data_IF_117890007636
#
_entry.id   IF_117890007636
#
_cell.length_a   1.000
_cell.length_b   1.000
_cell.length_c   1.000
_cell.angle_alpha   90.00
_cell.angle_beta   90.00
_cell.angle_gamma   90.00
#
_symmetry.space_group_name_H-M   'P 1'
#
loop_
_entity.id
_entity.type
_entity.pdbx_description
1 polymer ?
#
# COMPACT_ATOMS: atom_id res chain seq x y z
N UNK A 1 -18.35 27.13 13.15
CA UNK A 1 -18.30 28.39 12.62
C UNK A 1 -17.28 28.57 11.87
N UNK A 2 -15.51 28.78 12.00
CA UNK A 2 -14.28 28.51 11.41
C UNK A 2 -14.72 27.59 9.97
N UNK A 3 -15.03 26.68 9.65
CA UNK A 3 -15.16 26.10 8.72
C UNK A 3 -15.90 26.65 7.36
N UNK A 4 -16.88 27.44 7.97
CA UNK A 4 -17.61 28.53 6.95
C UNK A 4 -17.02 29.73 6.29
N UNK A 5 -15.76 30.12 7.02
CA UNK A 5 -14.91 30.93 6.58
C UNK A 5 -13.79 30.58 5.85
N UNK A 6 -13.12 29.47 5.62
CA UNK A 6 -12.34 29.00 5.05
C UNK A 6 -11.34 28.79 5.86
N UNK A 7 -10.92 29.47 7.33
CA UNK A 7 -10.29 29.64 8.00
C UNK A 7 -9.91 27.93 8.94
N UNK A 8 -8.57 27.56 8.45
CA UNK A 8 -7.82 26.13 9.09
C UNK A 8 -8.53 26.62 10.70
N UNK A 9 -9.36 25.69 11.28
CA UNK A 9 -9.84 25.44 12.46
C UNK A 9 -8.27 25.33 13.27
N UNK A 10 -8.32 26.46 14.60
CA UNK A 10 -7.09 26.55 15.32
C UNK A 10 -7.10 25.55 16.37
N UNK A 11 -5.62 24.97 16.57
CA UNK A 11 -5.07 24.04 16.94
C UNK A 11 -5.66 24.27 18.60
N UNK A 12 -6.29 22.88 18.67
CA UNK A 12 -6.97 22.53 20.25
C UNK A 12 -6.00 22.44 21.71
N UNK A 13 -5.98 22.76 22.31
CA UNK A 13 -5.18 22.51 24.16
C UNK A 13 -5.54 21.54 24.49
N UNK A 14 -4.88 20.94 25.37
CA UNK A 14 -5.11 19.92 26.45
C UNK A 14 -5.48 20.94 27.75
N UNK A 15 -7.02 20.20 28.22
CA UNK A 15 -7.74 20.60 29.16
C UNK A 15 -6.83 20.96 30.67
N UNK A 16 -6.21 19.88 30.86
CA UNK A 16 -5.17 19.49 31.82
C UNK A 16 -4.13 20.82 31.75
N UNK A 17 -3.77 21.21 30.62
CA UNK A 17 -2.54 22.19 30.72
C UNK A 17 -3.35 23.49 30.66
N UNK A 18 -4.00 23.77 30.66
CA UNK A 18 -4.62 24.92 30.73
C UNK A 18 -5.23 25.33 32.28
N UNK A 19 -5.58 24.05 33.23
CA UNK A 19 -6.15 24.17 34.68
C UNK A 19 -4.07 24.05 35.19
N UNK A 20 -3.72 23.41 34.92
CA UNK A 20 -1.85 23.69 34.78
C UNK A 20 -1.35 25.03 35.40
N UNK A 21 -1.63 25.66 34.11
CA UNK A 21 -1.62 27.23 33.98
C UNK A 21 -1.97 28.24 34.61
N UNK A 22 -3.13 28.04 34.61
CA UNK A 22 -4.01 29.34 35.75
C UNK A 22 -3.37 28.66 37.65
N UNK A 23 -3.16 27.36 37.71
CA UNK A 23 -2.80 26.81 38.93
C UNK A 23 -1.61 27.37 39.38
N UNK A 24 -0.42 27.50 38.34
CA UNK A 24 1.02 27.56 38.28
C UNK A 24 0.32 29.47 38.58
N UNK A 25 -0.10 30.20 38.25
CA UNK A 25 -0.36 31.85 37.96
C UNK A 25 -0.86 31.91 39.20
N UNK A 26 -1.79 31.20 40.09
CA UNK A 26 -2.17 31.74 41.66
C UNK A 26 -1.18 30.93 42.49
N UNK A 27 -0.19 30.23 42.64
CA UNK A 27 1.56 30.12 43.12
C UNK A 27 2.16 31.02 42.68
N UNK A 28 2.24 31.89 41.65
CA UNK A 28 3.07 33.17 41.52
C UNK A 28 2.23 34.32 42.36
N UNK A 29 1.17 33.88 42.92
CA UNK A 29 0.62 35.46 43.45
C UNK A 29 0.37 36.50 42.61
N UNK A 30 -0.73 35.65 41.19
CA UNK A 30 -1.83 36.51 40.87
C UNK A 30 -2.85 36.52 41.30
N UNK A 31 -3.37 37.90 41.61
CA UNK A 31 -4.43 37.94 42.31
C UNK A 31 -5.79 37.27 41.78
N UNK A 32 -6.43 36.64 42.56
CA UNK A 32 -7.50 35.70 42.00
C UNK A 32 -8.73 36.64 42.19
N UNK A 33 -9.45 37.36 41.80
CA UNK A 33 -10.36 38.28 41.44
C UNK A 33 -11.59 37.94 41.17
N UNK A 34 -11.51 36.83 40.93
CA UNK A 34 -12.48 35.69 39.79
C UNK A 34 -12.41 36.26 38.33
N UNK A 35 -11.64 37.04 37.41
CA UNK A 35 -10.74 36.72 36.55
C UNK A 35 -10.41 35.65 35.80
N UNK A 36 -9.95 34.96 36.59
CA UNK A 36 -9.44 33.67 35.97
C UNK A 36 -10.08 32.31 35.86
N UNK A 37 -11.53 32.26 36.40
CA UNK A 37 -12.60 31.69 36.11
C UNK A 37 -13.35 32.60 34.99
N UNK A 38 -13.51 33.28 34.24
CA UNK A 38 -13.55 33.48 33.31
C UNK A 38 -12.59 34.00 32.14
N UNK A 39 -11.80 33.73 32.34
CA UNK A 39 -10.30 33.37 31.33
C UNK A 39 -10.12 31.86 30.75
N UNK A 40 -10.50 31.26 32.13
CA UNK A 40 -10.93 29.77 32.00
C UNK A 40 -12.31 29.25 30.86
N UNK A 41 -13.30 29.99 31.09
CA UNK A 41 -14.46 29.94 30.18
C UNK A 41 -13.89 30.21 28.53
N UNK A 42 -13.20 31.36 28.42
CA UNK A 42 -12.52 31.69 27.52
C UNK A 42 -11.94 30.94 26.31
N UNK A 43 -10.86 30.35 27.32
CA UNK A 43 -10.18 28.82 26.45
C UNK A 43 -11.14 27.40 26.51
N UNK A 44 -12.15 27.15 27.14
CA UNK A 44 -12.73 25.88 26.83
C UNK A 44 -13.24 25.27 25.73
N UNK A 45 -13.29 26.84 24.75
CA UNK A 45 -14.11 26.15 22.85
C UNK A 45 -12.60 26.06 22.30
N UNK A 46 -11.61 25.98 22.99
CA UNK A 46 -10.00 26.02 22.28
C UNK A 46 -9.46 24.77 23.01
N UNK A 47 -9.93 23.89 24.11
CA UNK A 47 -9.86 22.73 24.78
C UNK A 47 -10.10 21.75 24.05
N UNK A 48 -9.36 19.88 24.04
CA UNK A 48 -9.69 19.32 23.29
C UNK A 48 -10.47 18.13 24.39
N UNK A 49 -11.81 17.82 23.55
CA UNK A 49 -12.63 16.95 24.68
C UNK A 49 -11.73 15.39 23.92
N UNK A 50 -11.89 14.27 25.15
CA UNK A 50 -11.91 13.00 25.11
C UNK A 50 -12.10 12.54 23.55
N UNK A 51 -13.26 12.98 23.49
CA UNK A 51 -14.80 12.36 22.22
C UNK A 51 -12.94 12.65 20.31
N UNK A 52 -12.63 14.25 20.83
CA UNK A 52 -11.67 14.50 19.86
C UNK A 52 -10.59 13.50 19.38
N UNK A 53 -10.26 13.18 20.60
CA UNK A 53 -9.10 12.09 20.61
C UNK A 53 -9.05 10.73 20.20
N UNK A 54 -10.81 10.72 20.22
CA UNK A 54 -10.83 8.81 19.20
C UNK A 54 -11.15 8.28 17.55
N UNK A 55 -10.33 7.88 17.51
CA UNK A 55 -10.29 7.32 15.87
C UNK A 55 -11.85 7.36 16.25
N UNK A 56 -12.61 8.27 14.38
CA UNK A 56 -13.72 8.08 14.52
C UNK A 56 -14.21 6.54 13.57
N UNK A 57 -14.75 5.47 14.12
CA UNK A 57 -14.95 4.20 14.20
C UNK A 57 -15.79 4.71 12.80
N UNK A 58 -16.81 5.43 12.01
CA UNK A 58 -17.48 5.36 11.23
C UNK A 58 -16.22 5.58 9.97
N UNK A 59 -15.42 6.70 9.86
CA UNK A 59 -14.41 6.96 8.73
C UNK A 59 -13.35 5.58 9.14
N UNK A 60 -12.92 5.17 10.08
CA UNK A 60 -12.19 4.46 9.68
C UNK A 60 -12.55 3.02 8.99
N UNK A 61 -14.30 2.58 9.75
CA UNK A 61 -14.74 1.19 9.12
C UNK A 61 -14.61 1.57 8.03
N UNK A 62 -14.91 2.18 7.23
CA UNK A 62 -14.71 2.92 5.56
C UNK A 62 -13.55 2.63 5.28
N UNK A 63 -12.33 3.32 5.78
CA UNK A 63 -11.31 2.86 5.51
C UNK A 63 -10.97 1.54 4.92
N UNK A 64 -11.28 0.75 5.68
CA UNK A 64 -10.71 -0.75 6.19
C UNK A 64 -11.46 -1.58 5.22
N UNK A 65 -12.92 -1.11 4.99
CA UNK A 65 -13.19 -2.30 3.50
C UNK A 65 -12.93 -1.41 2.42
N UNK A 66 -12.28 -0.26 2.04
CA UNK A 66 -11.98 0.19 1.04
C UNK A 66 -10.10 -0.42 0.74
N UNK A 67 -9.32 -0.74 1.87
CA UNK A 67 -8.33 -1.30 1.96
C UNK A 67 -8.49 -2.69 1.02
N UNK A 68 -9.79 -3.41 2.18
CA UNK A 68 -9.96 -4.73 1.96
C UNK A 68 -10.71 -4.96 0.98
N UNK A 69 -11.02 -4.04 0.05
CA UNK A 69 -11.46 -4.44 -1.93
C UNK A 69 -10.65 -4.43 -2.35
N UNK A 70 -9.34 -3.12 -2.26
CA UNK A 70 -8.42 -3.06 -3.13
C UNK A 70 -7.18 -4.22 -2.48
N UNK A 71 -7.24 -4.72 -1.99
CA UNK A 71 -6.56 -5.89 -1.58
C UNK A 71 -7.14 -7.27 -2.10
N UNK A 72 -8.39 -7.73 -2.10
CA UNK A 72 -8.51 -8.82 -3.32
C UNK A 72 -8.35 -8.80 -4.70
N UNK A 73 -8.85 -7.13 -4.87
CA UNK A 73 -8.47 -6.82 -6.78
C UNK A 73 -7.05 -7.35 -7.15
N UNK A 74 -6.39 -6.85 -6.00
CA UNK A 74 -4.91 -7.07 -5.82
C UNK A 74 -4.46 -8.62 -6.41
N UNK A 75 -5.11 -9.29 -5.14
CA UNK A 75 -5.22 -11.14 -5.42
C UNK A 75 -5.51 -11.46 -6.47
N UNK A 76 -6.58 -10.93 -7.07
CA UNK A 76 -7.49 -11.44 -8.17
C UNK A 76 -6.31 -11.40 -9.37
N UNK A 77 -5.61 -10.37 -9.51
CA UNK A 77 -4.83 -10.08 -10.48
C UNK A 77 -3.64 -10.69 -10.34
N UNK A 78 -3.37 -10.94 -9.14
CA UNK A 78 -1.92 -12.21 -9.20
C UNK A 78 -2.06 -13.19 -9.51
N UNK A 79 -3.14 -14.12 -8.70
CA UNK A 79 -3.31 -15.05 -9.34
C UNK A 79 -3.85 -15.16 -11.35
N UNK A 80 -4.28 -14.31 -11.74
CA UNK A 80 -4.46 -13.92 -13.26
C UNK A 80 -2.68 -14.01 -13.74
N UNK A 81 -1.96 -13.44 -13.18
CA UNK A 81 -0.79 -13.30 -13.60
C UNK A 81 0.31 -14.34 -13.00
N UNK A 82 -0.17 -15.33 -12.51
CA UNK A 82 0.60 -16.89 -12.18
C UNK A 82 -0.11 -17.79 -13.00
N UNK A 83 -1.39 -17.61 -13.46
CA UNK A 83 -1.77 -18.30 -14.44
C UNK A 83 -0.91 -18.40 -15.86
N UNK A 84 -0.98 -17.19 -16.46
CA UNK A 84 -0.53 -16.41 -17.47
C UNK A 84 1.10 -16.74 -17.20
N UNK A 85 1.71 -16.95 -16.11
CA UNK A 85 3.53 -17.62 -16.20
C UNK A 85 3.03 -19.09 -16.06
N UNK A 86 2.36 -19.74 -15.73
CA UNK A 86 2.41 -21.48 -15.42
C UNK A 86 2.30 -21.59 -17.38
N UNK A 87 1.51 -20.86 -17.97
CA UNK A 87 0.74 -21.35 -19.40
C UNK A 87 2.06 -21.27 -20.14
N UNK A 88 2.94 -19.58 -20.05
CA UNK A 88 4.55 -19.67 -20.62
C UNK A 88 5.31 -20.54 -19.75
N UNK A 89 5.60 -21.27 -18.75
CA UNK A 89 6.19 -21.97 -18.61
C UNK A 89 6.00 -23.74 -19.44
N UNK A 90 4.84 -24.05 -19.28
CA UNK A 90 3.87 -25.37 -19.90
C UNK A 90 4.65 -24.81 -21.35
N UNK A 91 4.21 -23.97 -22.06
CA UNK A 91 5.15 -23.79 -23.41
C UNK A 91 6.71 -23.97 -23.78
N UNK A 92 7.77 -23.06 -22.56
CA UNK A 92 8.90 -23.45 -22.58
C UNK A 92 9.44 -24.71 -22.49
N UNK A 93 8.84 -25.61 -21.51
CA UNK A 93 9.07 -26.95 -21.50
C UNK A 93 8.96 -28.14 -22.36
N UNK A 94 7.31 -27.67 -22.96
CA UNK A 94 7.13 -28.16 -24.54
C UNK A 94 8.49 -28.38 -25.30
N UNK A 95 9.15 -27.25 -25.55
CA UNK A 95 10.13 -26.65 -26.48
C UNK A 95 11.15 -27.51 -25.59
N UNK A 96 11.55 -27.78 -24.40
CA UNK A 96 12.47 -28.32 -23.77
C UNK A 96 12.73 -29.99 -24.21
N UNK A 97 11.55 -30.35 -24.17
CA UNK A 97 10.94 -31.55 -24.39
C UNK A 97 11.28 -31.93 -25.87
N UNK A 98 10.71 -31.47 -27.00
CA UNK A 98 10.75 -31.33 -28.48
C UNK A 98 12.69 -31.15 -28.86
N UNK A 99 13.20 -30.83 -28.53
CA UNK A 99 14.50 -31.16 -28.28
C UNK A 99 15.12 -32.11 -27.87
N UNK A 100 15.20 -32.50 -26.70
CA UNK A 100 14.96 -33.48 -25.98
C UNK A 100 14.84 -34.96 -27.01
N UNK A 101 13.81 -34.78 -27.63
CA UNK A 101 13.28 -35.71 -28.30
C UNK A 101 13.99 -35.51 -29.64
N UNK A 102 14.23 -34.75 -30.34
CA UNK A 102 15.05 -34.57 -31.40
C UNK A 102 16.61 -35.20 -31.47
N UNK A 103 17.16 -34.98 -30.13
CA UNK A 103 18.44 -35.15 -30.11
C UNK A 103 18.56 -36.40 -29.20
N UNK A 104 17.65 -36.86 -29.05
CA UNK A 104 17.47 -38.90 -28.84
C UNK A 104 17.12 -39.39 -30.18
N UNK A 105 16.14 -39.01 -30.70
CA UNK A 105 15.97 -39.81 -32.23
C UNK A 105 16.40 -39.22 -33.35
N UNK A 106 17.66 -38.81 -33.04
CA UNK A 106 18.24 -37.82 -34.68
C UNK A 106 18.02 -38.31 -36.23
N UNK A 107 17.27 -39.90 -36.54
CA UNK A 107 16.75 -40.07 -37.76
C UNK A 107 14.98 -39.71 -37.90
N UNK A 108 14.57 -38.68 -36.97
CA UNK A 108 13.44 -38.63 -37.06
C UNK A 108 13.38 -37.14 -38.22
N UNK A 109 13.75 -37.69 -39.76
CA UNK A 109 13.01 -36.46 -40.73
C UNK A 109 11.89 -36.28 -40.58
N UNK A 110 11.58 -35.10 -39.65
CA UNK A 110 9.95 -34.42 -39.62
C UNK A 110 9.79 -33.78 -40.56
N UNK A 111 8.66 -34.35 -41.76
CA UNK A 111 8.28 -33.80 -43.04
C UNK A 111 7.18 -32.76 -42.65
N UNK A 112 7.40 -31.55 -42.54
CA UNK A 112 6.12 -30.27 -42.48
C UNK A 112 5.45 -30.15 -43.95
N UNK A 113 4.78 -30.62 -44.14
CA UNK A 113 3.38 -30.84 -45.08
C UNK A 113 3.72 -29.02 -45.72
N UNK A 114 4.32 -28.98 -46.76
CA UNK A 114 4.44 -27.90 -47.68
C UNK A 114 3.44 -26.88 -48.00
N UNK A 115 2.88 -25.82 -47.57
CA UNK A 115 1.73 -25.13 -48.40
C UNK A 115 1.15 -25.76 -49.44
N UNK A 116 0.10 -26.24 -49.63
CA UNK A 116 -0.85 -26.82 -50.93
C UNK A 116 -0.58 -26.20 -52.10
N UNK A 117 -0.14 -26.67 -52.80
CA UNK A 117 0.14 -26.68 -54.56
C UNK A 117 1.68 -27.15 -54.65
N UNK A 118 3.33 -27.36 -53.96
CA UNK A 118 4.23 -28.04 -54.46
C UNK A 118 4.72 -28.82 -53.21
N UNK A 119 4.86 -30.42 -53.75
CA UNK A 119 5.67 -31.70 -53.34
C UNK A 119 7.18 -31.31 -52.94
N UNK A 120 7.09 -30.53 -52.68
CA UNK A 120 8.40 -30.36 -52.23
C UNK A 120 8.78 -30.16 -50.60
N UNK A 121 8.94 -31.34 -50.16
CA UNK A 121 9.11 -31.75 -48.71
C UNK A 121 10.96 -31.14 -48.06
N UNK A 122 11.06 -29.85 -47.74
CA UNK A 122 11.99 -29.07 -47.18
C UNK A 122 12.20 -30.07 -46.40
N UNK A 123 13.50 -30.92 -45.78
CA UNK A 123 14.13 -31.42 -45.35
C UNK A 123 15.28 -30.40 -44.64
N UNK A 124 14.44 -30.24 -43.44
CA UNK A 124 15.06 -29.16 -42.25
C UNK A 124 15.72 -30.71 -41.41
N UNK A 125 17.29 -30.07 -41.59
CA UNK A 125 18.33 -30.78 -40.62
C UNK A 125 17.82 -31.00 -38.97
N UNK A 126 18.00 -32.04 -38.52
CA UNK A 126 17.66 -32.03 -37.18
C UNK A 126 18.32 -30.63 -35.97
N UNK A 127 19.26 -30.17 -36.53
CA UNK A 127 20.33 -29.43 -36.17
C UNK A 127 19.37 -27.82 -36.34
N UNK A 128 18.69 -27.51 -37.23
CA UNK A 128 18.10 -26.27 -37.77
C UNK A 128 16.18 -26.42 -36.52
N UNK A 129 15.90 -27.99 -37.01
CA UNK A 129 14.81 -27.59 -36.05
C UNK A 129 15.35 -27.38 -34.47
N UNK A 130 16.00 -27.70 -33.94
CA UNK A 130 17.02 -27.95 -32.50
C UNK A 130 16.89 -26.82 -32.60
N UNK A 131 17.72 -25.56 -33.39
CA UNK A 131 18.36 -24.11 -33.49
C UNK A 131 16.64 -23.50 -33.19
N UNK A 132 15.76 -23.67 -34.11
CA UNK A 132 14.00 -23.22 -33.78
C UNK A 132 14.07 -22.97 -32.71
N UNK A 133 13.92 -24.34 -32.12
CA UNK A 133 13.07 -24.95 -30.99
C UNK A 133 13.98 -23.53 -29.66
N UNK A 134 15.08 -23.31 -29.67
CA UNK A 134 15.98 -23.07 -29.00
C UNK A 134 15.79 -21.33 -28.99
N UNK A 135 15.48 -20.83 -30.12
CA UNK A 135 15.36 -19.65 -30.49
C UNK A 135 13.44 -18.80 -30.18
N UNK A 136 12.87 -20.08 -29.94
CA UNK A 136 11.61 -20.24 -29.46
C UNK A 136 11.59 -19.84 -27.49
N UNK A 137 12.77 -20.43 -27.32
CA UNK A 137 13.01 -20.19 -25.42
C UNK A 137 13.54 -19.49 -25.43
N UNK A 138 14.45 -18.92 -26.22
CA UNK A 138 15.16 -17.36 -25.91
C UNK A 138 14.22 -16.06 -25.70
N UNK A 139 12.93 -16.58 -26.98
CA UNK A 139 12.11 -15.06 -26.81
C UNK A 139 10.81 -15.42 -25.32
N UNK A 140 10.87 -16.38 -24.74
CA UNK A 140 10.49 -16.33 -23.19
C UNK A 140 10.98 -16.13 -22.23
N UNK A 141 12.24 -16.16 -22.11
CA UNK A 141 12.71 -15.39 -21.02
C UNK A 141 12.31 -14.28 -20.69
N UNK A 142 12.54 -13.05 -21.54
CA UNK A 142 12.17 -11.55 -21.22
C UNK A 142 10.45 -11.54 -20.85
N UNK A 143 9.39 -12.27 -21.10
CA UNK A 143 8.09 -12.60 -20.86
C UNK A 143 8.38 -13.39 -19.17
N UNK A 144 8.82 -14.21 -19.07
CA UNK A 144 9.37 -15.03 -17.73
C UNK A 144 9.23 -13.54 -16.53
N UNK A 145 10.80 -12.96 -17.12
CA UNK A 145 11.11 -12.23 -16.19
C UNK A 145 9.96 -11.01 -15.70
N UNK A 146 9.40 -10.14 -16.99
CA UNK A 146 8.43 -9.57 -16.92
C UNK A 146 6.96 -9.75 -15.88
N UNK A 147 6.59 -11.11 -16.36
CA UNK A 147 5.81 -11.58 -15.67
C UNK A 147 5.99 -11.74 -13.92
N UNK A 148 7.10 -12.52 -13.30
CA UNK A 148 7.62 -12.37 -12.48
C UNK A 148 8.17 -10.99 -11.13
N UNK A 149 8.40 -10.06 -12.43
CA UNK A 149 8.02 -8.69 -12.11
C UNK A 149 7.28 -7.89 -11.38
N UNK A 150 6.28 -8.38 -12.21
CA UNK A 150 4.26 -7.90 -12.23
C UNK A 150 4.23 -8.61 -10.59
N UNK A 151 4.43 -10.00 -10.35
CA UNK A 151 3.89 -10.73 -9.94
C UNK A 151 4.50 -10.02 -8.08
N UNK A 152 5.54 -9.99 -8.18
CA UNK A 152 6.50 -9.28 -7.23
C UNK A 152 6.43 -7.80 -6.31
N UNK A 153 5.66 -7.45 -7.94
CA UNK A 153 5.35 -5.96 -7.26
C UNK A 153 3.99 -6.40 -6.47
N UNK A 154 3.16 -6.91 -7.11
CA UNK A 154 1.49 -7.01 -6.58
C UNK A 154 1.99 -7.78 -5.00
N UNK A 155 2.85 -8.41 -4.60
CA UNK A 155 3.13 -8.97 -3.28
C UNK A 155 3.27 -7.83 -2.85
N UNK A 156 4.24 -6.77 -2.89
CA UNK A 156 4.96 -5.52 -2.32
C UNK A 156 3.85 -5.02 -2.00
N UNK A 157 2.59 -4.97 -2.41
CA UNK A 157 1.46 -4.10 -2.44
C UNK A 157 0.99 -4.28 -1.47
N UNK A 158 -0.02 -5.84 -1.50
CA UNK A 158 -0.23 -6.53 -0.68
C UNK A 158 0.56 -6.21 0.86
N UNK A 159 1.44 -6.44 1.02
CA UNK A 159 2.35 -6.63 2.20
C UNK A 159 2.03 -4.98 3.00
N UNK A 160 2.55 -4.14 1.88
CA UNK A 160 2.37 -2.80 2.34
C UNK A 160 0.66 -2.62 3.01
N UNK A 161 -0.52 -3.23 2.26
CA UNK A 161 -1.56 -2.98 3.21
C UNK A 161 -1.82 -3.58 3.88
N UNK A 162 -1.35 -4.96 4.34
CA UNK A 162 -1.32 -5.36 5.28
C UNK A 162 -0.54 -5.34 6.65
N UNK A 163 0.58 -4.79 6.26
CA UNK A 163 1.41 -3.78 7.29
C UNK A 163 0.42 -2.74 8.33
N UNK A 164 -0.20 -1.80 7.00
CA UNK A 164 -0.89 -0.89 7.48
C UNK A 164 -2.71 -1.36 8.47
N UNK A 165 -2.68 -2.61 8.29
CA UNK A 165 -4.08 -2.98 9.50
C UNK A 165 -3.07 -3.65 10.43
N UNK A 166 -1.85 -3.94 10.47
CA UNK A 166 -0.90 -4.59 11.84
C UNK A 166 -0.39 -3.56 12.56
N UNK A 167 -0.45 -2.46 12.30
CA UNK A 167 0.71 -1.37 13.09
C UNK A 167 -1.14 -0.70 14.38
N UNK A 168 -2.24 -1.34 13.68
CA UNK A 168 -3.15 -0.36 14.33
C UNK A 168 -3.63 -1.76 15.55
N UNK A 169 -3.13 -2.83 15.54
CA UNK A 169 -3.63 -3.82 16.51
C UNK A 169 -2.86 -3.65 17.24
N UNK A 170 -1.55 -3.29 17.61
CA UNK A 170 -0.59 -3.14 19.01
C UNK A 170 -0.74 -3.00 20.38
N UNK A 171 -1.68 -1.31 19.69
CA UNK A 171 -2.21 -0.48 20.89
C UNK A 171 -3.18 -0.21 21.10
N UNK A 172 -4.02 -1.26 21.18
CA UNK A 172 -5.52 -1.47 21.84
C UNK A 172 -5.49 -0.94 23.09
N UNK A 173 -5.27 0.84 23.51
CA UNK A 173 -5.61 0.70 24.94
C UNK A 173 -4.71 2.53 24.78
N UNK A 174 -4.80 3.26 24.17
CA UNK A 174 -4.20 4.51 24.15
C UNK A 174 -3.93 5.28 23.51
N UNK A 175 -4.97 5.68 22.45
CA UNK A 175 -4.70 5.82 20.96
C UNK A 175 -4.79 7.70 21.26
N UNK A 176 -3.16 8.02 21.18
CA UNK A 176 -2.80 9.78 20.65
C UNK A 176 -2.52 10.15 19.85
N UNK A 177 -3.27 10.77 19.46
CA UNK A 177 -3.13 11.56 17.40
C UNK A 177 -1.56 11.95 17.73
N UNK A 178 -0.75 11.85 16.63
CA UNK A 178 0.40 12.20 16.43
C UNK A 178 0.37 13.53 16.14
N UNK A 179 -0.85 14.20 15.46
CA UNK A 179 -0.81 15.75 14.68
C UNK A 179 -1.04 16.26 16.16
N UNK A 180 -1.09 16.03 17.29
CA UNK A 180 -0.66 16.77 18.74
C UNK A 180 0.46 17.66 18.49
N UNK A 181 0.53 18.88 18.22
CA UNK A 181 1.57 19.68 18.57
C UNK A 181 1.43 19.73 20.30
N UNK A 182 2.04 19.40 20.58
CA UNK A 182 2.51 19.62 22.64
C UNK A 182 2.89 21.16 21.91
N UNK A 183 1.69 22.44 22.99
CA UNK A 183 2.69 23.73 22.92
C UNK A 183 3.24 23.74 24.03
N UNK A 184 4.43 24.41 23.38
CA UNK A 184 5.97 24.91 24.17
C UNK A 184 5.10 25.45 25.83
N UNK A 185 5.74 24.27 26.78
CA UNK A 185 5.25 25.63 28.13
C UNK A 185 5.77 26.91 27.98
N UNK A 186 4.67 27.71 28.26
CA UNK A 186 4.58 29.37 28.31
C UNK A 186 3.87 29.99 27.38
N UNK A 187 2.94 28.92 26.16
CA UNK A 187 2.15 29.32 25.44
C UNK A 187 1.24 30.40 25.67
N UNK A 188 0.73 30.32 26.99
CA UNK A 188 -0.85 31.16 27.83
C UNK A 188 0.65 32.16 27.88
N UNK A 189 0.82 32.82 27.33
CA UNK A 189 1.63 34.43 27.60
C UNK A 189 1.25 35.10 26.63
N UNK A 190 0.47 36.37 26.04
CA UNK A 190 0.56 37.72 25.82
C UNK A 190 -0.74 37.48 24.84
N UNK A 191 -1.89 37.93 25.03
CA UNK A 191 -2.34 38.75 23.97
C UNK A 191 -2.05 40.22 24.12
N UNK A 192 -2.42 40.86 23.24
CA UNK A 192 -2.13 42.13 23.07
C UNK A 192 -2.47 43.81 23.97
N UNK A 193 -2.12 44.86 24.26
CA UNK A 193 -1.80 45.54 25.17
C UNK A 193 -3.58 46.11 24.54
#
# INVERSE_FOLDING_TARGET
EFSKAGVQSPAKLDVECVQLSFDEMRREGFADDGLFDQMKLFFLPLTMVEEDLTINKKVWKSISESLSTERNTLMGKKQELSIQLNEKLDEYYRHDDAIRNLRLNPQSTTQRSAKAGREEYETFSTTELIQEHRLAMQKFEPIRENLQKQIETIDDLINSINQSFSEENINSGTKFDRDLIKPNRGFIMYGPP
#
